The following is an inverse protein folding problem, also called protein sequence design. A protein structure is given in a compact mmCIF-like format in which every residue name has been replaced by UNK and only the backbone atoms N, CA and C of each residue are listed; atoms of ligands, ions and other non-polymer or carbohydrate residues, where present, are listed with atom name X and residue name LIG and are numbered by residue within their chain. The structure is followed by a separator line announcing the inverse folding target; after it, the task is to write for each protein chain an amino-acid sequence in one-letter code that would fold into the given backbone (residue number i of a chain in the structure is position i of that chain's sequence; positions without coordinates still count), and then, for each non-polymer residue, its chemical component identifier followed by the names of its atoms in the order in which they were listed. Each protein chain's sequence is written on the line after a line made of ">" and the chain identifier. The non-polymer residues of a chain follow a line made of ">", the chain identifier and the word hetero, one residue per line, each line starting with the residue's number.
data_IF_815237615197
#
_entry.id   IF_815237615197
#
_cell.length_a   1.000
_cell.length_b   1.000
_cell.length_c   1.000
_cell.angle_alpha   90.00
_cell.angle_beta   90.00
_cell.angle_gamma   90.00
#
_symmetry.space_group_name_H-M   'P 1'
#
loop_
_entity.id
_entity.type
_entity.pdbx_description
1 polymer ?
#
# COMPACT_ATOMS: atom_id res chain seq x y z
N UNK A 1 20.39 -73.85 -12.49
CA UNK A 1 19.86 -73.11 -13.37
C UNK A 1 19.37 -71.63 -12.44
N UNK A 2 19.79 -70.84 -12.93
CA UNK A 2 19.96 -69.47 -12.41
C UNK A 2 19.10 -68.89 -13.57
N UNK A 3 17.91 -68.21 -12.91
CA UNK A 3 17.47 -66.98 -13.82
C UNK A 3 15.82 -66.62 -13.53
N UNK A 4 16.48 -65.39 -12.68
CA UNK A 4 14.92 -64.67 -12.35
C UNK A 4 15.25 -63.29 -12.92
N UNK A 5 14.78 -63.14 -14.28
CA UNK A 5 13.99 -62.17 -14.99
C UNK A 5 13.78 -60.83 -14.76
N UNK A 6 14.45 -59.56 -15.08
CA UNK A 6 14.24 -58.39 -15.04
C UNK A 6 12.74 -57.70 -15.66
N UNK A 7 11.93 -57.08 -15.10
CA UNK A 7 10.92 -56.33 -15.56
C UNK A 7 10.51 -55.40 -14.81
N UNK A 8 10.47 -54.36 -14.41
CA UNK A 8 10.50 -52.79 -14.62
C UNK A 8 9.75 -51.83 -14.14
N UNK A 9 10.33 -50.34 -13.95
CA UNK A 9 9.85 -49.88 -13.16
C UNK A 9 8.81 -48.50 -13.84
N UNK A 10 7.87 -48.28 -13.15
CA UNK A 10 6.73 -47.27 -13.43
C UNK A 10 5.95 -47.28 -14.48
N UNK A 11 4.67 -47.62 -13.69
CA UNK A 11 3.32 -47.26 -14.64
C UNK A 11 2.67 -46.02 -13.60
N UNK A 12 2.93 -44.81 -13.85
CA UNK A 12 2.58 -43.59 -13.57
C UNK A 12 3.33 -42.46 -14.62
N UNK A 13 2.99 -42.62 -15.73
CA UNK A 13 2.72 -41.49 -16.89
C UNK A 13 0.99 -40.82 -16.63
N UNK A 14 0.38 -40.82 -16.09
CA UNK A 14 -0.63 -40.59 -16.44
C UNK A 14 -1.18 -39.34 -15.12
N UNK A 15 -0.16 -39.32 -14.62
CA UNK A 15 -0.51 -37.79 -13.25
C UNK A 15 0.19 -36.75 -13.43
N UNK A 16 0.44 -36.22 -14.85
CA UNK A 16 1.38 -35.07 -14.98
C UNK A 16 0.78 -33.99 -15.27
N UNK A 17 -0.44 -34.19 -16.54
CA UNK A 17 -0.74 -33.05 -16.92
C UNK A 17 -1.96 -32.08 -16.01
N UNK A 18 -2.67 -32.80 -15.28
CA UNK A 18 -3.95 -32.56 -14.03
C UNK A 18 -2.92 -31.63 -13.05
N UNK A 19 -1.61 -32.64 -12.99
CA UNK A 19 -0.96 -32.11 -11.69
C UNK A 19 -0.26 -30.49 -12.38
N UNK A 20 0.07 -30.50 -12.94
CA UNK A 20 0.97 -28.84 -13.92
C UNK A 20 -0.04 -28.10 -14.13
N UNK A 21 -1.07 -28.53 -14.30
CA UNK A 21 -2.48 -27.26 -14.45
C UNK A 21 -2.97 -27.02 -13.07
N UNK A 22 -3.22 -27.83 -12.04
CA UNK A 22 -3.27 -27.34 -10.70
C UNK A 22 -2.41 -26.65 -10.10
N UNK A 23 -0.81 -26.79 -10.19
CA UNK A 23 0.43 -26.22 -9.97
C UNK A 23 0.08 -24.56 -10.82
N UNK A 24 0.10 -25.03 -11.42
CA UNK A 24 -0.06 -23.72 -12.61
C UNK A 24 -1.16 -22.51 -12.20
N UNK A 25 -2.46 -23.21 -11.71
CA UNK A 25 -3.46 -22.56 -10.73
C UNK A 25 -3.08 -22.04 -9.77
N UNK A 26 -2.52 -22.95 -8.85
CA UNK A 26 -2.43 -22.28 -7.39
C UNK A 26 -0.92 -21.37 -7.33
N UNK A 27 -0.14 -21.09 -8.69
CA UNK A 27 0.65 -20.38 -8.58
C UNK A 27 -0.03 -18.93 -8.85
N UNK A 28 -0.72 -18.97 -10.05
CA UNK A 28 -1.48 -17.88 -10.40
C UNK A 28 -2.45 -17.09 -9.43
N UNK A 29 -3.24 -17.74 -8.47
CA UNK A 29 -3.79 -17.62 -7.36
C UNK A 29 -2.86 -17.12 -6.22
N UNK A 30 -1.62 -17.59 -5.90
CA UNK A 30 -0.87 -16.78 -5.35
C UNK A 30 -0.24 -15.46 -5.62
N UNK A 31 0.02 -15.68 -7.09
CA UNK A 31 0.47 -14.39 -7.46
C UNK A 31 -0.52 -13.36 -7.64
N UNK A 32 -2.28 -13.53 -7.56
CA UNK A 32 -2.81 -12.52 -7.66
C UNK A 32 -3.15 -12.36 -6.23
N UNK A 33 -3.21 -13.15 -5.34
CA UNK A 33 -3.28 -12.99 -3.86
C UNK A 33 -1.72 -11.71 -3.31
N UNK A 34 -0.59 -12.11 -4.18
CA UNK A 34 -0.12 -11.24 -3.77
C UNK A 34 -0.48 -9.69 -4.43
N UNK A 35 -0.28 -10.05 -5.42
CA UNK A 35 -1.05 -8.60 -5.95
C UNK A 35 -2.57 -7.95 -5.54
N UNK A 36 -3.11 -8.68 -4.58
CA UNK A 36 -3.93 -7.57 -3.74
C UNK A 36 -3.16 -7.18 -2.92
N UNK A 37 -2.52 -8.25 -2.25
CA UNK A 37 -1.82 -7.22 -1.21
C UNK A 37 -1.10 -6.42 -1.47
N UNK A 38 -0.98 -5.84 -2.74
CA UNK A 38 0.21 -4.96 -2.72
C UNK A 38 -0.63 -3.86 -3.11
N UNK A 39 -1.94 -4.03 -3.44
CA UNK A 39 -2.83 -3.07 -3.73
C UNK A 39 -3.92 -2.28 -2.90
N UNK A 40 -3.56 -2.39 -1.13
CA UNK A 40 -4.56 -2.01 -0.13
C UNK A 40 -3.62 -1.23 1.01
N UNK A 41 -3.37 -0.21 -0.15
CA UNK A 41 -3.22 0.86 0.85
C UNK A 41 -4.24 1.75 2.14
N UNK A 42 -4.58 0.53 3.16
CA UNK A 42 -5.83 0.35 3.90
C UNK A 42 -4.99 0.63 5.24
N UNK A 43 -4.49 0.32 5.75
CA UNK A 43 -3.39 0.34 6.60
C UNK A 43 -2.86 1.64 7.70
N UNK A 44 -3.61 1.97 8.99
CA UNK A 44 -2.68 3.19 9.74
C UNK A 44 -0.80 2.85 9.62
N UNK A 45 -0.22 4.49 8.98
CA UNK A 45 0.88 4.12 8.95
C UNK A 45 1.17 4.26 10.82
N UNK A 46 2.40 3.68 11.07
CA UNK A 46 3.53 3.21 12.21
C UNK A 46 2.69 4.66 12.94
N UNK A 47 1.97 4.52 14.34
CA UNK A 47 2.29 5.30 15.66
C UNK A 47 3.63 6.24 15.98
N UNK A 48 4.34 5.78 15.01
CA UNK A 48 5.81 6.58 15.19
C UNK A 48 5.22 8.21 14.69
N UNK A 49 4.27 7.66 13.08
CA UNK A 49 4.05 8.85 12.39
C UNK A 49 2.82 9.86 12.52
N UNK A 50 1.50 8.70 12.66
CA UNK A 50 0.36 9.31 12.98
C UNK A 50 -0.45 8.04 13.34
N UNK A 51 -1.78 9.05 14.05
CA UNK A 51 -2.33 8.01 14.81
C UNK A 51 -3.81 7.98 14.06
N UNK A 52 -4.56 6.95 13.93
CA UNK A 52 -5.74 6.96 12.79
C UNK A 52 -7.00 6.48 13.85
N UNK A 53 -8.22 7.13 13.63
CA UNK A 53 -9.66 6.96 13.52
C UNK A 53 -9.57 5.55 13.31
N UNK A 54 -11.22 4.96 14.38
CA UNK A 54 -11.66 3.81 13.99
C UNK A 54 -11.55 2.98 12.56
N UNK A 55 -12.12 3.97 12.31
CA UNK A 55 -12.97 3.70 10.56
C UNK A 55 -12.14 4.05 9.30
N UNK A 56 -10.61 4.94 10.01
CA UNK A 56 -9.34 5.42 9.01
C UNK A 56 -9.54 6.35 8.05
N UNK A 57 -10.38 7.22 8.29
CA UNK A 57 -11.12 8.15 7.78
C UNK A 57 -10.56 9.99 8.14
N UNK A 58 -10.29 9.89 9.82
CA UNK A 58 -9.25 10.92 10.45
C UNK A 58 -8.00 10.01 10.68
N UNK A 59 -7.16 11.08 10.31
CA UNK A 59 -5.20 10.64 10.22
C UNK A 59 -4.99 11.81 11.24
N UNK A 60 -4.00 11.61 12.87
CA UNK A 60 -3.73 12.79 13.27
C UNK A 60 -1.91 12.05 12.93
N UNK A 61 -1.27 12.93 12.33
CA UNK A 61 0.30 13.13 12.69
C UNK A 61 0.80 14.75 12.82
N UNK A 62 0.18 15.18 13.68
CA UNK A 62 0.76 16.78 14.66
C UNK A 62 1.92 16.43 15.82
N UNK A 63 2.66 17.19 15.23
CA UNK A 63 3.81 17.38 16.07
C UNK A 63 4.95 15.83 16.41
N UNK A 64 4.97 15.63 14.63
CA UNK A 64 6.59 14.23 14.68
C UNK A 64 7.02 14.64 14.22
N UNK A 65 7.67 15.91 13.79
CA UNK A 65 9.07 15.63 13.17
C UNK A 65 9.26 15.14 11.90
N UNK A 66 7.96 15.30 11.25
CA UNK A 66 8.38 15.05 9.72
C UNK A 66 8.60 15.64 9.13
N UNK A 67 9.11 15.36 8.05
CA UNK A 67 9.93 15.61 6.94
C UNK A 67 9.29 15.50 5.54
N UNK A 68 9.50 16.09 4.36
CA UNK A 68 9.26 15.36 3.24
C UNK A 68 9.56 13.99 2.58
N UNK A 69 10.77 13.70 3.55
CA UNK A 69 11.24 12.63 3.18
C UNK A 69 10.83 11.14 4.11
N UNK A 70 9.99 11.72 4.96
CA UNK A 70 9.45 10.68 6.09
C UNK A 70 8.23 10.54 5.42
N UNK A 71 7.20 11.80 5.07
CA UNK A 71 6.03 11.62 4.94
C UNK A 71 6.10 10.76 3.23
N UNK A 72 7.02 10.71 2.38
CA UNK A 72 7.44 9.71 1.41
C UNK A 72 7.02 8.87 1.61
N UNK A 73 8.05 8.37 2.92
CA UNK A 73 8.25 6.87 3.12
C UNK A 73 6.67 5.97 2.88
N UNK A 74 5.85 6.55 4.28
CA UNK A 74 4.96 6.24 4.63
C UNK A 74 3.26 6.71 3.57
N UNK A 75 3.74 7.61 2.84
CA UNK A 75 2.43 7.73 1.92
C UNK A 75 1.67 6.69 1.25
N UNK A 76 2.31 6.04 1.12
CA UNK A 76 1.45 4.73 0.36
C UNK A 76 1.03 3.55 1.56
N UNK A 77 1.15 3.82 2.92
CA UNK A 77 0.47 3.66 3.89
C UNK A 77 -0.89 3.75 4.38
N UNK A 78 -0.54 4.87 4.04
CA UNK A 78 -1.48 6.23 4.28
C UNK A 78 -3.40 5.39 3.63
N UNK A 79 -4.22 5.00 4.31
CA UNK A 79 -5.73 4.86 3.88
C UNK A 79 -6.41 5.74 2.68
N UNK A 80 -6.34 5.21 1.48
CA UNK A 80 -7.03 5.68 0.45
C UNK A 80 -8.50 6.39 0.47
N UNK A 81 -9.06 5.85 1.95
CA UNK A 81 -10.46 6.37 2.81
C UNK A 81 -10.11 7.87 3.15
N UNK A 82 -8.99 8.25 3.67
CA UNK A 82 -8.51 9.63 4.05
C UNK A 82 -9.89 10.78 3.93
N UNK A 83 -10.46 11.26 4.91
CA UNK A 83 -11.21 12.70 4.81
C UNK A 83 -10.50 14.05 5.24
N UNK A 84 -9.91 13.38 6.28
CA UNK A 84 -9.30 14.95 7.21
C UNK A 84 -7.51 14.25 7.78
N UNK A 85 -6.75 14.74 6.78
CA UNK A 85 -5.03 14.23 7.50
C UNK A 85 -4.71 15.75 7.78
N UNK A 86 -4.39 15.20 9.59
CA UNK A 86 -3.48 16.59 10.24
C UNK A 86 -1.97 16.14 10.12
N UNK A 87 -1.78 17.35 9.16
CA UNK A 87 0.31 17.17 9.64
C UNK A 87 0.74 18.65 10.29
N UNK A 88 -0.12 19.17 10.93
CA UNK A 88 0.37 20.57 11.33
C UNK A 88 1.72 19.94 12.50
N UNK A 89 2.32 21.34 12.71
CA UNK A 89 2.84 21.92 13.34
C UNK A 89 4.69 20.38 13.05
N UNK A 90 4.84 20.15 12.21
CA UNK A 90 5.55 19.53 11.58
C UNK A 90 6.99 20.39 10.64
N UNK A 91 7.83 19.63 9.86
CA UNK A 91 8.80 20.53 8.85
C UNK A 91 9.01 20.42 7.74
N UNK A 92 7.84 20.07 7.11
CA UNK A 92 7.34 19.98 5.64
C UNK A 92 7.17 21.42 5.09
N UNK A 93 8.04 20.59 3.65
CA UNK A 93 8.61 22.45 2.59
C UNK A 93 7.45 22.34 1.56
N UNK A 94 6.95 20.58 1.03
CA UNK A 94 6.55 20.27 0.17
C UNK A 94 4.73 19.17 0.21
N UNK A 95 3.82 19.14 -0.21
CA UNK A 95 2.76 18.16 0.00
C UNK A 95 2.53 17.10 -1.32
N UNK A 96 3.30 17.54 -2.32
CA UNK A 96 3.35 16.82 -3.67
C UNK A 96 2.83 14.72 -3.53
N UNK A 97 3.74 14.53 -2.51
CA UNK A 97 3.65 12.94 -2.28
C UNK A 97 2.10 12.70 -2.39
N UNK A 98 1.19 13.42 -1.43
CA UNK A 98 0.01 13.57 -1.07
C UNK A 98 -1.26 13.21 -2.16
N UNK A 99 -0.75 13.59 -3.33
CA UNK A 99 -1.63 13.37 -4.13
C UNK A 99 -2.58 12.21 -5.00
N UNK A 100 -2.26 10.81 -4.33
CA UNK A 100 -2.80 10.39 -4.47
C UNK A 100 -4.22 10.12 -3.14
N UNK A 101 -4.49 10.78 -1.80
CA UNK A 101 -5.42 10.68 -0.99
C UNK A 101 -6.55 11.45 -1.77
N UNK A 102 -7.23 11.07 -3.00
CA UNK A 102 -8.15 11.54 -4.05
C UNK A 102 -10.05 12.06 -2.90
N UNK A 103 -9.55 11.09 -2.01
CA UNK A 103 -10.69 11.59 -0.87
C UNK A 103 -10.86 12.59 0.31
N UNK A 104 -9.99 13.48 -0.30
CA UNK A 104 -9.18 14.27 0.96
C UNK A 104 -10.14 15.59 1.26
N UNK A 105 -10.67 15.96 1.92
CA UNK A 105 -11.65 16.99 2.14
C UNK A 105 -10.81 18.24 3.10
N UNK A 106 -10.15 17.72 3.94
CA UNK A 106 -9.80 18.42 4.82
C UNK A 106 -7.92 18.28 5.18
N UNK A 107 -7.34 19.32 4.79
CA UNK A 107 -5.76 19.07 5.15
C UNK A 107 -5.41 20.07 6.23
N UNK A 108 -4.96 19.71 7.43
CA UNK A 108 -4.45 20.52 8.38
C UNK A 108 -2.40 20.74 8.05
N UNK A 109 -1.78 21.86 7.44
CA UNK A 109 -0.43 22.38 7.33
C UNK A 109 -0.16 23.38 8.09
N UNK A 110 -1.16 23.78 9.34
CA UNK A 110 -0.36 24.49 10.07
C UNK A 110 0.76 24.51 10.61
N UNK A 111 1.42 25.33 10.88
CA UNK A 111 3.07 25.32 11.69
C UNK A 111 3.66 24.58 11.32
N UNK A 112 3.87 23.99 9.63
CA UNK A 112 4.53 23.69 8.60
C UNK A 112 5.54 24.68 8.48
N UNK A 113 6.92 23.97 7.15
CA UNK A 113 7.80 25.20 6.98
C UNK A 113 7.57 25.43 5.28
N UNK A 114 6.65 25.46 4.70
CA UNK A 114 5.81 25.25 3.79
C UNK A 114 6.20 26.98 3.27
N UNK A 115 7.23 27.42 2.15
CA UNK A 115 6.90 28.95 1.77
C UNK A 115 5.96 29.17 0.44
N UNK A 116 6.48 27.84 -0.76
CA UNK A 116 5.66 27.82 -1.49
C UNK A 116 5.48 26.92 -1.85
N UNK A 117 3.89 26.64 -2.61
CA UNK A 117 2.97 25.65 -3.25
C UNK A 117 2.91 25.95 -4.90
N UNK A 118 2.82 25.04 -5.71
CA UNK A 118 2.91 24.91 -6.90
C UNK A 118 1.35 25.69 -7.42
N UNK A 119 0.86 26.41 -8.32
CA UNK A 119 -0.19 27.13 -8.76
C UNK A 119 -1.41 25.75 -8.65
N UNK A 120 -0.70 25.02 -9.48
CA UNK A 120 -1.67 23.54 -9.88
C UNK A 120 -1.27 22.51 -8.50
N UNK A 121 -1.13 22.65 -7.75
CA UNK A 121 -0.92 21.55 -6.34
C UNK A 121 -2.73 21.11 -6.04
N UNK A 122 -3.47 22.00 -6.05
CA UNK A 122 -4.68 21.14 -5.84
C UNK A 122 -5.36 20.96 -6.32
N UNK A 123 -5.43 20.65 -7.76
CA UNK A 123 -5.79 20.03 -8.62
C UNK A 123 -5.62 18.39 -8.62
N UNK A 124 -4.51 18.16 -7.59
CA UNK A 124 -4.29 16.73 -7.39
C UNK A 124 -5.23 16.69 -6.20
N UNK A 125 -6.08 17.24 -5.78
CA UNK A 125 -6.94 17.50 -4.51
C UNK A 125 -7.82 17.79 -4.70
N UNK A 126 -9.04 17.01 -5.48
CA UNK A 126 -10.09 17.41 -6.13
C UNK A 126 -11.45 17.77 -5.39
N UNK A 127 -11.20 17.08 -4.16
CA UNK A 127 -12.37 17.52 -2.77
C UNK A 127 -11.83 17.85 -1.70
N UNK A 128 -11.22 18.72 -2.10
CA UNK A 128 -10.29 19.56 -1.06
C UNK A 128 -11.42 20.94 -1.04
N UNK A 129 -11.92 21.03 0.78
CA UNK A 129 -12.99 22.13 1.03
C UNK A 129 -12.34 23.05 2.20
N UNK A 130 -11.09 22.57 2.79
CA UNK A 130 -10.11 23.23 4.09
C UNK A 130 -9.03 23.09 4.12
#
# INVERSE_FOLDING_TARGET
>A
MVYFSLSGPVMTLATDHAIFILTMLFNFITYILFLIQLSFGDECPSFKYCTCSSDKTVIECTNRQLTNELLLKFTNELPKSTILLNLSSNFLTSINSLSNLNSLKILDLSFNKIQYLSSNIFSQFPQLTS
#
